data_IF_140822323025
#
_entry.id   IF_140822323025
#
_cell.length_a   1.000
_cell.length_b   1.000
_cell.length_c   1.000
_cell.angle_alpha   90.00
_cell.angle_beta   90.00
_cell.angle_gamma   90.00
#
_symmetry.space_group_name_H-M   'P 1'
#
loop_
_entity.id
_entity.type
_entity.pdbx_description
1 polymer ?
#
# COMPACT_ATOMS: atom_id res chain seq x y z
N UNK A 1 -6.79 14.85 7.94
CA UNK A 1 -5.90 14.25 7.29
C UNK A 1 -4.87 14.69 7.88
N UNK A 2 -3.68 13.60 8.57
CA UNK A 2 -2.17 14.17 8.92
C UNK A 2 -1.80 15.09 8.62
N UNK A 3 -0.54 16.03 8.73
CA UNK A 3 0.22 16.82 8.35
C UNK A 3 1.39 16.03 7.59
N UNK A 4 2.14 16.24 6.89
CA UNK A 4 3.47 14.92 6.60
C UNK A 4 4.18 15.40 7.19
N UNK A 5 4.10 16.19 7.89
CA UNK A 5 5.70 16.10 9.11
C UNK A 5 5.40 15.46 10.55
N UNK A 6 3.55 14.99 10.81
CA UNK A 6 3.08 13.72 11.69
C UNK A 6 3.44 12.59 11.21
N UNK A 7 3.14 12.64 9.83
CA UNK A 7 3.48 10.99 9.53
C UNK A 7 5.17 10.36 9.19
N UNK A 8 5.89 10.98 9.27
CA UNK A 8 7.54 10.98 8.92
C UNK A 8 7.51 9.64 9.64
N UNK A 9 7.27 9.97 10.69
CA UNK A 9 7.35 8.09 11.85
C UNK A 9 7.11 6.86 11.12
N UNK A 10 5.99 7.32 10.37
CA UNK A 10 5.26 6.10 9.68
C UNK A 10 5.89 5.72 9.07
N UNK A 11 5.74 6.63 7.97
CA UNK A 11 6.89 5.89 6.78
C UNK A 11 7.70 5.17 6.82
N UNK A 12 8.47 4.39 7.41
CA UNK A 12 9.28 2.99 7.68
C UNK A 12 8.15 1.84 7.70
N UNK A 13 7.66 2.42 8.51
CA UNK A 13 6.53 0.84 9.03
C UNK A 13 6.00 0.76 7.30
N UNK A 14 5.36 1.85 6.58
CA UNK A 14 4.48 2.03 5.47
C UNK A 14 5.32 1.03 4.64
N UNK A 15 6.07 1.32 4.34
CA UNK A 15 7.61 0.86 3.22
C UNK A 15 7.15 -0.54 3.78
N UNK A 16 7.71 -1.02 4.70
CA UNK A 16 7.45 -2.49 5.02
C UNK A 16 6.15 -2.98 4.48
N UNK A 17 5.00 -2.28 5.01
CA UNK A 17 3.16 -2.82 4.94
C UNK A 17 3.31 -2.30 2.79
N UNK A 18 4.12 -1.63 2.30
CA UNK A 18 3.63 -2.11 0.79
C UNK A 18 4.65 -3.34 0.59
N UNK A 19 5.70 -3.86 1.33
CA UNK A 19 6.52 -4.98 0.72
C UNK A 19 5.54 -6.30 1.06
N UNK A 20 4.77 -6.38 2.21
CA UNK A 20 3.48 -6.94 2.48
C UNK A 20 2.59 -6.97 1.62
N UNK A 21 2.06 -5.75 0.90
CA UNK A 21 0.94 -5.41 0.00
C UNK A 21 1.44 -6.66 -1.16
N UNK A 22 2.78 -6.38 -1.74
CA UNK A 22 3.49 -6.76 -2.89
C UNK A 22 3.46 -7.90 -3.06
N UNK A 23 3.89 -8.86 -1.26
CA UNK A 23 3.65 -10.43 -1.61
C UNK A 23 2.50 -10.76 -1.24
N UNK A 24 1.53 -10.43 -0.91
CA UNK A 24 0.14 -10.33 -0.75
C UNK A 24 -0.28 -10.72 -2.48
N UNK A 25 0.06 -9.83 -3.21
CA UNK A 25 -0.47 -9.79 -4.79
C UNK A 25 0.00 -11.21 -5.42
N UNK A 26 1.54 -11.09 -5.40
CA UNK A 26 2.25 -12.55 -5.47
C UNK A 26 1.75 -13.58 -5.46
N UNK A 27 1.21 -13.76 -4.13
CA UNK A 27 0.76 -15.22 -3.80
C UNK A 27 -0.94 -15.54 -4.58
N UNK A 28 -1.78 -14.12 -4.26
CA UNK A 28 -2.84 -14.32 -4.84
C UNK A 28 -2.77 -14.42 -6.39
N UNK A 29 -1.79 -13.87 -7.05
CA UNK A 29 -1.85 -14.16 -8.89
C UNK A 29 -0.85 -15.74 -9.25
N UNK A 30 -0.25 -15.59 -8.13
CA UNK A 30 0.17 -17.07 -8.74
C UNK A 30 -0.73 -18.20 -7.88
N UNK A 31 -1.83 -18.08 -6.98
CA UNK A 31 -2.64 -19.02 -6.67
C UNK A 31 -3.86 -19.17 -7.37
N UNK A 32 -4.03 -17.95 -8.42
CA UNK A 32 -4.99 -17.58 -9.26
C UNK A 32 -4.83 -17.89 -10.56
N UNK A 33 -3.44 -17.93 -10.76
CA UNK A 33 -2.75 -17.77 -12.21
C UNK A 33 -2.92 -16.82 -13.53
N UNK A 34 -3.37 -15.83 -12.97
CA UNK A 34 -4.34 -14.83 -13.51
C UNK A 34 -4.06 -13.41 -12.74
N UNK A 35 -4.04 -12.46 -13.84
CA UNK A 35 -4.19 -10.82 -13.13
C UNK A 35 -3.15 -9.86 -13.71
N UNK A 36 -3.41 -8.85 -12.99
CA UNK A 36 -2.42 -7.20 -13.91
C UNK A 36 -1.44 -6.56 -12.24
N UNK A 37 -0.27 -7.56 -12.05
CA UNK A 37 0.76 -6.74 -11.38
C UNK A 37 1.13 -6.16 -10.97
N UNK A 38 1.58 -5.20 -12.46
CA UNK A 38 1.99 -4.22 -12.38
C UNK A 38 1.29 -2.46 -12.12
N UNK A 39 -0.04 -3.10 -12.97
CA UNK A 39 -1.25 -2.13 -12.33
C UNK A 39 -1.50 -1.78 -10.92
N UNK A 40 -1.49 -2.84 -9.93
CA UNK A 40 -1.34 -2.96 -8.10
C UNK A 40 -0.61 -1.98 -7.76
N UNK A 41 0.93 -3.05 -8.51
CA UNK A 41 2.01 -2.28 -7.76
C UNK A 41 2.45 -0.59 -7.91
N UNK A 42 1.94 -0.17 -8.93
CA UNK A 42 2.13 0.91 -9.41
C UNK A 42 1.18 2.19 -8.44
N UNK A 43 0.42 1.87 -7.68
CA UNK A 43 -0.44 2.37 -7.13
C UNK A 43 -0.31 2.33 -5.15
N UNK A 44 0.45 1.12 -5.01
CA UNK A 44 0.69 0.71 -3.50
C UNK A 44 0.82 1.59 -2.49
N UNK A 45 1.46 3.03 -2.88
CA UNK A 45 2.09 4.30 -2.21
C UNK A 45 0.76 4.92 -2.17
N UNK A 46 0.33 5.49 -2.73
CA UNK A 46 -1.11 6.16 -3.27
C UNK A 46 -2.42 5.68 -2.54
N UNK A 47 -2.49 3.89 -2.30
CA UNK A 47 -3.15 3.06 -1.61
C UNK A 47 -3.08 3.62 0.10
N UNK A 48 -1.72 3.25 0.29
CA UNK A 48 -1.50 3.27 1.97
C UNK A 48 -1.46 4.69 2.25
N UNK A 49 -1.21 6.20 1.64
CA UNK A 49 -1.41 6.86 1.87
C UNK A 49 -2.84 7.56 2.65
N UNK A 50 -3.77 7.13 1.26
CA UNK A 50 -4.92 7.26 1.06
C UNK A 50 -5.79 6.67 1.94
N UNK A 51 -5.65 5.68 2.55
CA UNK A 51 -6.13 4.80 3.40
C UNK A 51 -5.89 4.91 5.27
N UNK A 52 -4.10 5.48 5.12
CA UNK A 52 -3.95 5.54 6.41
C UNK A 52 -3.08 6.64 7.05
N UNK A 53 -2.86 7.64 6.27
CA UNK A 53 -3.15 8.94 7.00
C UNK A 53 -4.05 9.61 7.46
N UNK A 54 -5.61 9.39 7.41
CA UNK A 54 -6.17 9.82 7.54
C UNK A 54 -6.76 10.83 6.19
N UNK A 55 -6.72 10.55 5.39
CA UNK A 55 -7.56 11.37 4.17
C UNK A 55 -8.18 10.80 3.84
N UNK A 56 -8.48 9.21 3.79
CA UNK A 56 -9.97 8.54 4.07
C UNK A 56 -10.21 8.56 5.28
N UNK A 57 -11.99 8.87 5.74
CA UNK A 57 -12.38 8.82 6.77
C UNK A 57 -13.87 7.98 6.42
N UNK A 58 -13.97 6.50 6.80
CA UNK A 58 -15.48 5.99 6.11
C UNK A 58 -16.22 5.92 7.84
#
# INVERSE_FOLDING_TARGET
>A
MKLPSDLEKDYPFWEITKDLVDQCIDITLNLSQSGHPGGSRSKVHGMLITLLSGAMRW
#
